data_IF_093102673984
#
_entry.id   IF_093102673984
#
_cell.length_a   1.000
_cell.length_b   1.000
_cell.length_c   1.000
_cell.angle_alpha   90.00
_cell.angle_beta   90.00
_cell.angle_gamma   90.00
#
_symmetry.space_group_name_H-M   'P 1'
#
loop_
_entity.id
_entity.type
_entity.pdbx_description
1 polymer ?
#
# COMPACT_ATOMS: atom_id res chain seq x y z
N UNK A 1 15.88 14.32 -23.55
CA UNK A 1 14.68 15.09 -23.72
C UNK A 1 14.09 15.49 -21.66
N UNK A 2 13.99 16.60 -21.43
CA UNK A 2 13.65 17.02 -19.99
C UNK A 2 12.06 16.22 -19.64
N UNK A 3 11.84 16.14 -19.11
CA UNK A 3 10.41 15.23 -19.11
C UNK A 3 9.55 16.68 -17.44
N UNK A 4 9.07 17.35 -18.42
CA UNK A 4 8.87 18.49 -17.54
C UNK A 4 7.98 17.88 -16.60
N UNK A 5 7.95 18.32 -15.33
CA UNK A 5 7.24 17.98 -13.96
C UNK A 5 6.01 18.71 -14.07
N UNK A 6 4.63 17.43 -14.34
CA UNK A 6 3.50 18.33 -14.63
C UNK A 6 2.92 18.09 -13.00
N UNK A 7 3.00 19.20 -12.71
CA UNK A 7 2.30 19.62 -10.97
C UNK A 7 1.02 20.05 -11.07
N UNK A 8 0.06 19.14 -11.09
CA UNK A 8 -1.19 19.11 -10.54
C UNK A 8 -1.18 20.26 -9.61
N UNK A 9 -2.02 21.35 -9.83
CA UNK A 9 -2.18 22.28 -8.60
C UNK A 9 -3.19 21.76 -7.59
N UNK A 10 -3.04 21.05 -6.32
CA UNK A 10 -3.79 20.76 -5.03
C UNK A 10 -3.99 21.76 -3.89
N UNK A 11 -5.38 21.44 -3.64
CA UNK A 11 -5.82 22.42 -2.26
C UNK A 11 -4.35 22.26 -1.05
N UNK A 12 -4.09 23.33 -0.54
CA UNK A 12 -3.25 23.68 0.56
C UNK A 12 -3.89 22.62 1.61
N UNK A 13 -2.71 21.84 2.08
CA UNK A 13 -2.91 21.22 3.66
C UNK A 13 -3.69 20.23 3.38
N UNK A 14 -3.56 18.95 2.68
CA UNK A 14 -4.51 18.08 2.11
C UNK A 14 -3.11 16.87 2.38
N UNK A 15 -2.05 16.88 2.19
CA UNK A 15 -1.28 16.13 1.90
C UNK A 15 -0.43 15.80 3.09
N UNK A 16 -0.18 14.77 3.38
CA UNK A 16 0.38 13.89 4.78
C UNK A 16 1.81 13.61 3.87
N UNK A 17 1.76 12.77 2.66
CA UNK A 17 2.99 12.13 2.36
C UNK A 17 3.28 12.79 1.17
N UNK A 18 4.59 13.61 0.52
CA UNK A 18 4.98 14.08 -0.25
C UNK A 18 6.59 13.67 -0.76
N UNK A 19 6.73 13.00 -2.27
CA UNK A 19 7.92 12.33 -2.47
C UNK A 19 8.36 12.82 -3.89
N UNK A 20 9.16 13.89 -4.03
CA UNK A 20 9.38 14.71 -5.31
C UNK A 20 10.90 13.82 -5.83
N UNK A 21 10.96 13.66 -6.96
CA UNK A 21 12.20 13.50 -7.98
C UNK A 21 13.40 12.61 -7.09
N UNK A 22 12.65 11.00 -6.36
CA UNK A 22 13.25 10.49 -5.18
C UNK A 22 14.68 9.49 -6.23
N UNK A 23 16.15 9.72 -5.88
CA UNK A 23 16.72 8.90 -6.34
C UNK A 23 17.26 8.84 -5.41
N UNK A 24 17.84 6.88 -5.13
CA UNK A 24 18.65 5.94 -4.50
C UNK A 24 19.75 5.52 -5.37
N UNK A 25 20.92 5.18 -4.64
CA UNK A 25 21.82 4.14 -5.35
C UNK A 25 22.15 3.87 -3.91
N UNK A 26 21.67 2.43 -4.35
CA UNK A 26 22.08 0.98 -3.52
C UNK A 26 23.74 0.71 -3.59
N UNK A 27 24.49 0.25 -2.40
CA UNK A 27 25.73 -0.55 -2.43
C UNK A 27 26.72 -0.82 -3.32
N UNK A 28 25.42 -1.54 -3.84
CA UNK A 28 25.73 -2.77 -5.07
C UNK A 28 26.15 -1.91 -6.78
N UNK A 29 25.61 -0.39 -6.32
CA UNK A 29 25.59 0.57 -7.41
C UNK A 29 23.85 0.42 -8.28
N UNK A 30 23.53 -0.58 -7.80
CA UNK A 30 22.02 -0.39 -8.51
C UNK A 30 21.53 0.77 -8.16
N UNK A 31 20.48 2.28 -8.94
CA UNK A 31 20.07 2.85 -8.84
C UNK A 31 18.76 2.94 -9.45
N UNK A 32 17.84 3.31 -8.15
CA UNK A 32 16.36 3.26 -8.13
C UNK A 32 16.23 4.94 -8.23
N UNK A 33 15.49 5.20 -9.61
CA UNK A 33 14.27 6.47 -9.70
C UNK A 33 13.28 6.92 -9.74
N UNK A 34 12.66 7.29 -8.71
CA UNK A 34 11.40 7.62 -8.66
C UNK A 34 10.86 8.94 -8.76
N UNK A 35 11.04 9.45 -9.92
CA UNK A 35 10.97 10.70 -10.73
C UNK A 35 9.52 10.78 -11.54
N UNK A 36 9.37 11.44 -12.23
CA UNK A 36 8.20 11.60 -13.48
C UNK A 36 7.15 12.19 -12.73
N UNK A 37 6.44 12.00 -12.12
CA UNK A 37 5.30 12.67 -11.26
C UNK A 37 6.05 12.41 -10.42
N UNK A 38 5.34 13.58 -8.95
CA UNK A 38 4.95 13.88 -7.53
C UNK A 38 4.00 12.66 -6.74
N UNK A 39 4.72 12.23 -6.20
CA UNK A 39 3.89 10.80 -5.16
C UNK A 39 3.84 11.36 -4.25
N UNK A 40 2.16 11.79 -3.79
CA UNK A 40 1.66 12.43 -3.07
C UNK A 40 0.01 11.61 -2.32
N UNK A 41 0.14 11.58 -0.86
CA UNK A 41 -0.72 10.76 -0.68
C UNK A 41 -1.60 12.42 0.48
N UNK A 42 -3.08 11.91 0.25
CA UNK A 42 -3.71 13.36 0.97
C UNK A 42 -4.40 12.41 2.50
N UNK A 43 -4.70 13.32 3.14
CA UNK A 43 -5.36 12.58 4.41
C UNK A 43 -6.57 11.96 3.62
N UNK A 44 -6.55 10.68 4.95
CA UNK A 44 -7.41 9.55 4.71
C UNK A 44 -7.78 8.88 3.41
N UNK A 45 -6.79 8.81 2.49
CA UNK A 45 -6.67 8.59 1.37
C UNK A 45 -5.79 7.37 1.56
N UNK A 46 -6.29 6.14 0.75
CA UNK A 46 -5.80 4.81 0.28
C UNK A 46 -5.30 5.35 -1.62
N UNK A 47 -4.40 4.97 -1.23
CA UNK A 47 -3.14 4.86 -1.94
C UNK A 47 -2.58 3.78 -2.58
N UNK A 48 -2.46 3.20 -4.08
CA UNK A 48 -2.14 1.63 -4.26
C UNK A 48 -1.04 2.32 -5.29
N UNK A 49 0.29 1.51 -4.76
CA UNK A 49 1.78 1.65 -5.75
C UNK A 49 1.92 0.29 -6.51
N UNK A 50 1.19 0.41 -7.82
CA UNK A 50 1.54 -0.75 -8.69
C UNK A 50 3.06 -0.95 -9.53
N UNK A 51 3.37 -2.39 -9.54
CA UNK A 51 4.53 -2.37 -10.19
C UNK A 51 4.80 -3.50 -9.93
N UNK A 52 6.20 -4.15 -11.29
CA UNK A 52 6.20 -5.38 -11.19
C UNK A 52 7.83 -5.60 -10.25
N UNK A 53 8.42 -6.61 -10.20
CA UNK A 53 9.17 -6.52 -9.23
C UNK A 53 10.52 -5.78 -9.61
N UNK A 54 11.28 -5.45 -8.70
CA UNK A 54 12.42 -4.59 -8.90
C UNK A 54 12.12 -2.89 -9.42
N UNK A 55 10.55 -2.45 -9.67
CA UNK A 55 10.36 -1.10 -10.12
C UNK A 55 10.60 0.10 -9.29
N UNK A 56 10.88 -0.73 -7.81
CA UNK A 56 11.39 0.58 -6.66
C UNK A 56 10.21 0.73 -5.91
N UNK A 57 9.23 -0.26 -5.12
CA UNK A 57 7.82 -0.02 -4.79
C UNK A 57 8.45 0.12 -3.29
N UNK A 58 9.07 -1.06 -3.00
CA UNK A 58 9.52 -0.94 -1.50
C UNK A 58 10.54 -0.01 -0.98
N UNK A 59 11.71 0.57 -2.16
CA UNK A 59 12.53 1.58 -1.92
C UNK A 59 11.81 2.55 -2.11
N UNK A 60 10.52 2.97 -2.24
CA UNK A 60 9.75 4.67 -2.54
C UNK A 60 9.24 3.87 -0.58
N UNK A 61 8.49 2.89 -0.21
CA UNK A 61 8.06 2.69 1.16
C UNK A 61 8.96 3.44 2.19
N UNK A 62 10.32 2.64 1.94
CA UNK A 62 11.22 2.43 2.54
C UNK A 62 11.83 4.15 2.79
N UNK A 63 12.15 4.98 2.12
CA UNK A 63 12.29 6.52 1.80
C UNK A 63 11.01 6.87 2.78
N UNK A 64 9.72 6.66 2.27
CA UNK A 64 8.91 7.58 3.04
C UNK A 64 8.71 6.89 4.93
N UNK A 65 9.05 5.83 4.84
CA UNK A 65 8.92 4.99 6.97
C UNK A 65 11.00 5.90 7.44
N UNK A 66 11.58 6.74 6.63
CA UNK A 66 13.01 6.99 6.50
C UNK A 66 14.03 6.29 7.14
N UNK A 67 13.56 4.94 6.34
CA UNK A 67 14.43 3.95 6.97
C UNK A 67 15.91 3.67 5.58
N UNK A 68 15.58 4.62 4.52
CA UNK A 68 16.34 5.51 3.44
C UNK A 68 16.63 6.57 3.64
N UNK A 69 18.28 7.55 2.95
CA UNK A 69 18.01 8.51 3.05
C UNK A 69 17.99 9.20 1.64
N UNK A 70 17.64 9.82 0.96
CA UNK A 70 17.64 10.00 -1.12
C UNK A 70 18.88 10.21 -1.29
N UNK A 71 19.48 9.75 -2.10
CA UNK A 71 20.62 10.95 -2.84
C UNK A 71 20.38 11.77 -3.39
N UNK A 72 19.32 12.09 -4.41
CA UNK A 72 18.70 13.55 -4.99
C UNK A 72 16.95 13.31 -4.64
N UNK A 73 15.88 14.36 -4.75
CA UNK A 73 14.79 14.68 -4.48
C UNK A 73 14.47 14.83 -2.80
N UNK A 74 13.21 14.80 -2.22
CA UNK A 74 12.74 15.24 -1.46
C UNK A 74 11.66 14.41 -1.13
N UNK A 75 11.67 14.05 0.28
CA UNK A 75 10.66 13.23 1.34
C UNK A 75 10.23 13.87 2.10
N UNK A 76 8.69 13.98 2.26
CA UNK A 76 7.76 14.45 3.71
C UNK A 76 7.20 13.87 3.87
N UNK A 77 6.95 13.25 5.33
CA UNK A 77 6.08 12.77 6.02
C UNK A 77 5.20 14.14 7.28
N UNK A 78 4.20 13.90 7.17
CA UNK A 78 3.44 14.91 8.14
C UNK A 78 4.00 16.24 8.36
N UNK A 79 4.58 16.66 6.85
CA UNK A 79 5.50 17.77 7.23
C UNK A 79 6.50 18.10 7.55
N UNK A 80 6.88 16.66 7.90
CA UNK A 80 8.67 16.64 8.49
C UNK A 80 9.29 15.28 7.40
N UNK A 81 10.72 15.70 7.49
CA UNK A 81 11.62 14.93 6.72
C UNK A 81 11.97 13.55 7.62
N UNK A 82 11.45 12.24 6.97
CA UNK A 82 11.30 11.22 8.21
C UNK A 82 13.24 10.51 7.95
N UNK A 83 13.96 11.09 7.01
CA UNK A 83 15.08 10.20 7.60
C UNK A 83 15.47 11.07 8.40
N UNK A 84 15.99 12.40 9.03
CA UNK A 84 16.28 12.87 10.21
C UNK A 84 15.69 13.36 11.15
N UNK A 85 13.88 13.69 10.98
CA UNK A 85 13.29 13.31 12.28
C UNK A 85 12.15 12.44 12.71
N UNK A 86 12.58 10.76 12.28
CA UNK A 86 11.43 10.49 12.97
C UNK A 86 10.73 10.25 13.77
N UNK A 87 11.05 10.33 14.94
CA UNK A 87 10.52 10.87 16.56
C UNK A 87 9.71 11.25 16.17
N UNK A 88 9.31 12.25 15.38
CA UNK A 88 8.31 13.76 15.66
C UNK A 88 7.36 12.41 14.44
N UNK A 89 7.61 11.66 14.08
CA UNK A 89 5.94 10.91 13.67
C UNK A 89 5.83 9.38 13.69
N UNK A 90 6.57 8.97 14.54
CA UNK A 90 6.54 7.73 14.67
C UNK A 90 5.64 7.08 14.84
N UNK A 91 5.18 7.51 15.92
CA UNK A 91 3.46 7.32 17.31
C UNK A 91 2.22 7.20 15.97
N UNK A 92 2.76 7.97 14.77
CA UNK A 92 1.65 8.26 13.25
C UNK A 92 1.37 7.32 12.25
N UNK A 93 2.59 6.44 12.27
CA UNK A 93 2.98 5.63 10.91
C UNK A 93 2.72 4.01 11.53
N UNK A 94 2.03 3.44 11.18
CA UNK A 94 2.34 1.89 11.04
C UNK A 94 2.60 1.71 9.77
N UNK A 95 3.81 0.28 10.01
CA UNK A 95 3.99 -0.31 8.91
C UNK A 95 3.54 -2.49 8.90
N UNK A 96 3.54 -2.35 7.49
CA UNK A 96 3.53 -3.89 7.62
C UNK A 96 4.33 -4.48 6.54
N UNK A 97 5.51 -4.73 6.91
CA UNK A 97 6.72 -5.05 5.96
C UNK A 97 6.08 -6.51 5.10
N UNK A 98 7.00 -6.60 3.71
CA UNK A 98 6.15 -7.62 3.13
C UNK A 98 7.06 -9.35 3.68
N UNK A 99 8.07 -9.36 3.91
CA UNK A 99 8.34 -10.39 5.21
C UNK A 99 8.26 -9.96 6.56
N UNK A 100 7.24 -10.77 7.01
CA UNK A 100 6.73 -10.68 8.28
C UNK A 100 7.54 -11.19 9.55
N UNK A 101 8.39 -12.49 9.46
CA UNK A 101 9.38 -12.92 10.08
C UNK A 101 10.49 -11.88 10.59
N UNK A 102 10.41 -11.26 9.46
CA UNK A 102 11.97 -10.04 9.87
C UNK A 102 11.29 -8.65 11.02
N UNK A 103 9.92 -8.54 10.69
CA UNK A 103 9.33 -7.76 11.65
C UNK A 103 9.28 -8.39 13.21
N UNK A 104 8.71 -9.41 13.21
CA UNK A 104 8.23 -10.28 14.69
C UNK A 104 9.66 -10.30 15.22
N UNK A 105 9.30 -9.72 16.68
CA UNK A 105 11.07 -9.16 17.27
C UNK A 105 10.71 -10.26 18.54
N UNK A 106 9.46 -10.44 18.82
CA UNK A 106 9.46 -10.83 20.17
C UNK A 106 8.83 -12.72 20.36
N UNK A 107 9.23 -12.93 21.38
CA UNK A 107 9.10 -14.62 21.80
C UNK A 107 7.66 -14.88 21.42
N UNK A 108 6.34 -13.86 22.21
CA UNK A 108 5.47 -14.48 22.47
C UNK A 108 4.53 -13.30 21.54
N UNK A 109 3.30 -13.43 21.32
CA UNK A 109 2.60 -12.73 20.40
C UNK A 109 2.23 -11.35 21.18
N UNK A 110 1.37 -11.39 22.51
CA UNK A 110 1.42 -10.31 23.90
C UNK A 110 2.65 -9.34 23.41
N UNK A 111 3.90 -10.13 23.67
CA UNK A 111 4.61 -9.29 24.15
C UNK A 111 5.24 -8.76 22.56
N UNK A 112 4.88 -9.31 21.14
CA UNK A 112 5.51 -8.37 20.10
C UNK A 112 4.59 -7.18 20.06
N UNK A 113 3.09 -7.27 20.01
CA UNK A 113 2.15 -6.84 20.01
C UNK A 113 2.37 -5.12 20.76
N UNK A 114 3.25 -5.96 22.20
CA UNK A 114 3.30 -4.45 23.14
C UNK A 114 4.39 -3.61 23.35
N UNK A 115 5.18 -3.99 22.20
CA UNK A 115 6.73 -3.61 21.86
C UNK A 115 6.66 -2.20 21.47
N UNK A 116 5.76 -1.36 20.71
CA UNK A 116 5.69 -0.15 20.63
C UNK A 116 5.25 0.40 21.34
N UNK A 117 4.05 0.32 21.99
CA UNK A 117 3.61 1.05 23.35
C UNK A 117 4.25 1.42 24.49
N UNK A 118 5.19 0.12 24.72
CA UNK A 118 6.17 0.26 25.92
C UNK A 118 7.47 1.19 25.32
N UNK A 119 7.91 0.77 24.13
CA UNK A 119 8.98 2.07 23.73
C UNK A 119 8.95 3.08 23.70
N UNK A 120 7.40 3.75 23.85
CA UNK A 120 6.80 5.29 23.71
C UNK A 120 6.71 5.40 24.90
N UNK A 121 6.80 4.83 25.70
CA UNK A 121 6.56 5.42 27.44
C UNK A 121 4.83 4.94 28.29
N UNK A 122 3.93 4.20 27.19
CA UNK A 122 3.08 4.02 27.81
C UNK A 122 3.04 2.92 28.77
N UNK A 123 2.31 3.14 29.95
CA UNK A 123 2.27 2.02 31.25
C UNK A 123 2.01 0.91 30.85
N UNK A 124 2.27 0.14 32.00
CA UNK A 124 1.56 -2.07 30.95
C UNK A 124 0.21 -1.40 31.24
N UNK A 125 -0.65 -1.02 31.96
CA UNK A 125 -1.89 -0.87 32.10
C UNK A 125 -2.44 -0.79 30.63
N UNK A 126 -1.89 0.58 29.98
CA UNK A 126 -2.31 1.15 29.07
C UNK A 126 -2.11 0.48 27.64
N UNK A 127 -0.78 -0.13 27.60
CA UNK A 127 -0.33 -1.30 26.89
C UNK A 127 -1.33 -2.18 26.90
N UNK A 128 -1.74 -3.23 27.85
CA UNK A 128 -2.53 -4.04 28.07
C UNK A 128 -3.88 -4.10 27.45
N UNK A 129 -4.55 -2.67 27.60
CA UNK A 129 -6.18 -2.40 27.15
C UNK A 129 -5.59 -2.25 25.56
N UNK A 130 -4.69 -1.58 24.91
CA UNK A 130 -4.02 -1.31 23.63
C UNK A 130 -4.21 -2.86 23.05
N UNK A 131 -3.46 -3.47 23.44
CA UNK A 131 -3.00 -4.77 22.23
C UNK A 131 -4.50 -5.73 23.12
N UNK A 132 -5.41 -6.00 24.27
CA UNK A 132 -6.31 -6.55 23.68
C UNK A 132 -7.19 -6.06 22.99
N UNK A 133 -7.42 -4.51 22.76
CA UNK A 133 -8.37 -4.20 21.66
C UNK A 133 -8.01 -4.62 20.29
N UNK A 134 -7.01 -4.25 20.07
CA UNK A 134 -6.12 -4.62 18.66
C UNK A 134 -6.63 -6.19 18.51
N UNK A 135 -6.21 -7.06 19.54
CA UNK A 135 -6.21 -8.64 19.10
C UNK A 135 -7.50 -8.78 19.26
N UNK A 136 -8.45 -7.87 19.30
CA UNK A 136 -10.38 -8.81 19.50
C UNK A 136 -10.27 -8.40 18.11
N UNK A 137 -10.26 -7.09 17.79
CA UNK A 137 -9.79 -6.23 16.27
C UNK A 137 -9.92 -7.34 15.16
N UNK A 138 -8.56 -7.81 15.04
CA UNK A 138 -8.16 -8.95 14.37
C UNK A 138 -8.67 -10.12 14.24
N UNK A 139 -9.49 -10.60 15.40
CA UNK A 139 -10.00 -12.33 15.85
C UNK A 139 -8.47 -12.94 16.49
N UNK A 140 -7.86 -11.97 16.88
CA UNK A 140 -6.53 -13.38 17.57
C UNK A 140 -6.21 -13.68 19.00
N UNK A 141 -7.16 -13.15 19.73
CA UNK A 141 -6.98 -13.19 21.11
C UNK A 141 -6.75 -14.78 21.63
N UNK A 142 -6.91 -15.64 21.08
CA UNK A 142 -6.46 -16.88 20.96
C UNK A 142 -4.83 -16.94 20.94
N UNK A 143 -4.70 -16.62 20.49
CA UNK A 143 -2.85 -16.22 20.12
C UNK A 143 -1.87 -15.66 21.09
N UNK A 144 -2.68 -15.19 22.36
CA UNK A 144 -1.82 -14.11 23.14
C UNK A 144 -0.49 -14.82 23.61
N UNK A 145 -0.32 -15.50 24.51
CA UNK A 145 0.49 -16.38 24.73
C UNK A 145 1.35 -17.39 23.75
N UNK A 146 0.97 -17.52 22.50
CA UNK A 146 1.22 -18.16 21.68
C UNK A 146 3.12 -17.87 21.72
N UNK A 147 4.09 -18.85 21.22
CA UNK A 147 5.37 -18.32 20.89
C UNK A 147 5.23 -18.19 19.54
N UNK A 148 5.68 -16.72 19.16
CA UNK A 148 5.36 -16.03 17.27
C UNK A 148 6.15 -17.54 16.20
N UNK A 149 7.14 -18.15 16.82
CA UNK A 149 7.63 -18.90 15.88
C UNK A 149 6.92 -20.19 15.20
N UNK A 150 5.93 -20.78 16.33
CA UNK A 150 5.30 -21.68 15.58
C UNK A 150 3.68 -21.48 15.08
N UNK A 151 3.78 -19.89 15.01
CA UNK A 151 2.59 -19.22 13.79
C UNK A 151 2.61 -19.63 12.48
N UNK A 152 1.35 -20.03 11.83
CA UNK A 152 1.53 -19.80 10.67
C UNK A 152 1.44 -18.73 9.82
N UNK A 153 1.64 -18.60 8.59
CA UNK A 153 2.56 -17.40 7.84
C UNK A 153 1.16 -16.51 7.74
N UNK A 154 -0.29 -16.52 8.02
CA UNK A 154 -1.26 -16.27 7.94
C UNK A 154 -1.30 -15.88 9.61
N UNK A 155 -1.34 -16.51 10.79
CA UNK A 155 -1.20 -15.53 12.16
C UNK A 155 -0.17 -15.12 12.11
N UNK A 156 1.56 -14.73 11.57
CA UNK A 156 2.20 -14.29 11.59
C UNK A 156 2.18 -12.95 11.29
N UNK A 157 0.99 -13.02 10.16
CA UNK A 157 0.86 -11.47 9.87
C UNK A 157 -0.26 -10.92 9.72
N UNK A 158 -1.19 -11.48 10.45
CA UNK A 158 -2.06 -11.01 11.78
C UNK A 158 -1.56 -10.33 12.76
N UNK A 159 -0.18 -10.92 12.90
CA UNK A 159 0.29 -10.43 14.50
C UNK A 159 1.38 -8.80 14.30
N UNK A 160 2.01 -9.36 13.31
CA UNK A 160 2.59 -8.14 12.49
C UNK A 160 1.87 -6.80 12.25
N UNK A 161 0.56 -7.13 11.60
CA UNK A 161 -0.52 -6.13 11.36
C UNK A 161 -1.03 -5.67 12.98
N UNK A 162 -1.37 -6.03 13.69
CA UNK A 162 -1.60 -5.79 15.23
C UNK A 162 -0.64 -4.97 15.66
N UNK A 163 0.42 -5.36 15.75
CA UNK A 163 1.68 -5.09 16.01
C UNK A 163 1.75 -3.27 15.42
N UNK A 164 1.69 -2.85 13.76
CA UNK A 164 1.27 -2.10 13.10
C UNK A 164 0.21 -0.59 13.39
N UNK A 165 -1.38 -1.88 14.02
CA UNK A 165 -2.47 -1.23 14.00
C UNK A 165 -2.46 -0.73 15.97
N UNK A 166 -1.51 -1.03 16.86
CA UNK A 166 -1.81 -0.98 18.09
C UNK A 166 -1.72 0.32 18.23
N UNK A 167 -0.90 0.84 17.95
CA UNK A 167 -0.61 2.73 18.23
C UNK A 167 -2.02 3.52 17.57
N UNK A 168 -2.88 2.97 16.62
CA UNK A 168 -3.78 3.63 16.29
C UNK A 168 -3.32 4.91 15.01
N UNK A 169 -2.10 4.43 14.32
CA UNK A 169 -1.45 5.07 13.40
C UNK A 169 -2.31 6.04 12.41
N UNK A 170 -2.08 7.40 12.18
CA UNK A 170 -2.75 8.47 11.24
C UNK A 170 -2.58 7.79 9.40
N UNK A 171 -1.29 7.25 9.01
CA UNK A 171 -0.55 6.62 8.05
C UNK A 171 -0.59 5.23 8.12
N UNK A 172 -0.50 3.52 7.51
CA UNK A 172 -0.59 2.48 7.59
C UNK A 172 0.06 2.68 6.53
N UNK A 173 1.36 1.66 6.58
CA UNK A 173 2.20 1.34 4.96
C UNK A 173 1.93 -0.04 4.84
N UNK A 174 1.88 -0.48 3.99
CA UNK A 174 1.91 -1.99 3.61
C UNK A 174 2.39 -2.49 2.41
N UNK A 175 3.46 -3.07 2.50
CA UNK A 175 4.26 -3.84 1.70
C UNK A 175 3.48 -5.28 1.18
N UNK A 176 2.88 -5.22 -0.10
CA UNK A 176 2.62 -6.81 -0.59
C UNK A 176 1.67 -7.75 0.40
N UNK A 177 0.60 -6.90 1.73
CA UNK A 177 0.03 -7.63 2.39
C UNK A 177 -0.52 -8.51 2.32
N UNK A 178 -1.24 -8.73 0.65
CA UNK A 178 -1.85 -10.20 0.85
C UNK A 178 -1.37 -11.25 0.36
N UNK A 179 -0.20 -11.19 -0.04
CA UNK A 179 0.78 -12.14 -0.35
C UNK A 179 0.96 -13.46 0.68
N UNK A 180 0.49 -14.87 0.41
CA UNK A 180 0.39 -15.74 0.97
C UNK A 180 -0.74 -15.88 1.76
N UNK A 181 -1.99 -15.05 1.44
CA UNK A 181 -2.86 -14.87 2.19
C UNK A 181 -4.21 -16.19 1.42
N UNK A 182 -4.83 -16.77 1.79
CA UNK A 182 -6.38 -17.28 1.33
C UNK A 182 -7.35 -16.30 1.12
N UNK A 183 -8.43 -16.87 0.55
CA UNK A 183 -9.39 -15.36 -0.18
C UNK A 183 -10.23 -15.17 0.94
N UNK A 184 -10.37 -16.11 1.83
CA UNK A 184 -11.04 -15.56 3.41
C UNK A 184 -9.72 -14.68 4.01
N UNK A 185 -8.81 -14.46 4.71
CA UNK A 185 -7.81 -13.82 4.99
C UNK A 185 -7.78 -12.82 4.09
N UNK A 186 -7.65 -12.84 3.21
CA UNK A 186 -7.62 -11.61 1.98
C UNK A 186 -8.83 -10.52 2.18
N UNK A 187 -10.30 -11.19 2.24
CA UNK A 187 -11.39 -10.56 2.30
C UNK A 187 -11.76 -9.96 4.08
N UNK A 188 -10.84 -10.70 4.95
CA UNK A 188 -11.36 -9.96 6.42
C UNK A 188 -9.88 -8.84 7.05
N UNK A 189 -8.64 -8.87 5.91
CA UNK A 189 -8.09 -7.73 5.88
C UNK A 189 -8.44 -6.52 5.31
N UNK A 190 -9.18 -6.51 3.65
CA UNK A 190 -9.69 -5.71 3.36
C UNK A 190 -11.13 -5.50 4.84
N UNK A 191 -11.88 -6.17 4.82
CA UNK A 191 -12.97 -5.01 5.77
C UNK A 191 -11.68 -4.40 6.65
N UNK A 192 -10.92 -4.89 7.84
CA UNK A 192 -10.57 -4.19 8.67
C UNK A 192 -9.60 -2.99 8.30
N UNK A 193 -9.03 -3.01 7.19
CA UNK A 193 -8.55 -1.87 6.48
C UNK A 193 -9.56 -0.49 5.96
N UNK A 194 -10.35 -0.77 5.33
CA UNK A 194 -11.81 -0.02 5.20
C UNK A 194 -12.38 0.83 6.59
N UNK A 195 -12.17 -0.04 7.48
CA UNK A 195 -13.05 0.36 8.65
C UNK A 195 -12.03 1.44 9.49
N UNK A 196 -11.17 1.56 9.57
CA UNK A 196 -9.72 2.44 10.10
C UNK A 196 -9.86 3.07 8.83
N UNK A 197 -9.69 3.23 7.60
CA UNK A 197 -9.83 4.26 6.89
C UNK A 197 -11.08 4.86 7.04
N UNK A 198 -12.15 4.29 6.86
CA UNK A 198 -13.39 5.34 7.72
C UNK A 198 -13.12 5.95 8.55
N UNK A 199 -12.31 5.71 9.91
CA UNK A 199 -11.62 6.24 11.08
C UNK A 199 -11.06 7.13 11.24
N UNK A 200 -10.81 7.53 9.33
CA UNK A 200 -8.93 8.55 9.07
C UNK A 200 -7.82 7.87 8.55
N UNK A 201 -7.65 7.10 8.88
CA UNK A 201 -6.79 6.74 8.71
C UNK A 201 -6.41 6.54 7.23
N UNK A 202 -5.00 6.74 6.87
CA UNK A 202 -4.43 7.34 5.38
C UNK A 202 -4.05 5.88 5.02
N UNK A 203 -3.72 4.99 3.86
CA UNK A 203 -3.02 3.78 3.94
C UNK A 203 -2.44 3.97 1.93
N UNK A 204 -0.97 3.67 2.37
CA UNK A 204 0.05 3.41 1.14
C UNK A 204 0.45 1.89 1.04
N UNK A 205 -0.44 1.12 0.09
CA UNK A 205 0.04 -0.14 -0.05
C UNK A 205 0.29 -0.49 -1.09
N UNK A 206 1.89 -1.33 -1.24
CA UNK A 206 2.36 -2.13 -2.72
C UNK A 206 1.64 -3.08 -2.93
N UNK A 207 1.00 -3.61 -4.12
CA UNK A 207 0.70 -4.78 -4.59
C UNK A 207 1.28 -4.76 -6.55
N UNK A 208 1.48 -6.35 -6.46
CA UNK A 208 1.05 -6.42 -7.86
C UNK A 208 -0.29 -6.97 -8.16
N UNK A 209 -1.12 -7.31 -7.49
CA UNK A 209 -2.80 -8.17 -7.57
C UNK A 209 -3.25 -6.59 -7.79
N UNK A 210 -3.96 -6.92 -9.12
CA UNK A 210 -5.29 -5.98 -9.58
C UNK A 210 -6.21 -6.02 -9.54
N UNK A 211 -6.28 -7.35 -8.87
CA UNK A 211 -8.39 -7.51 -8.76
C UNK A 211 -8.48 -6.74 -7.11
N UNK A 212 -7.57 -6.49 -6.38
CA UNK A 212 -7.67 -5.67 -5.32
C UNK A 212 -8.07 -4.08 -5.54
N UNK A 213 -7.22 -3.53 -6.60
CA UNK A 213 -7.19 -2.09 -6.77
C UNK A 213 -8.50 -1.52 -7.20
N UNK A 214 -9.44 -1.81 -8.24
CA UNK A 214 -10.48 -1.61 -8.08
C UNK A 214 -11.18 -1.54 -7.67
N UNK A 215 -11.46 -2.10 -6.15
CA UNK A 215 -12.45 -2.13 -4.95
C UNK A 215 -11.94 -1.61 -3.56
N UNK A 216 -10.15 -0.89 -3.64
CA UNK A 216 -10.12 -0.85 -2.61
C UNK A 216 -9.21 0.57 -2.39
N UNK A 217 -8.88 1.06 -3.49
CA UNK A 217 -7.88 2.21 -4.00
C UNK A 217 -8.69 3.73 -4.29
N UNK A 218 -8.61 5.01 -3.59
CA UNK A 218 -8.83 5.84 -4.08
C UNK A 218 -7.94 6.58 -5.28
N UNK A 219 -6.90 5.83 -5.34
CA UNK A 219 -5.44 6.54 -6.11
C UNK A 219 -4.34 5.54 -6.35
N UNK A 220 -4.31 5.61 -7.52
CA UNK A 220 -3.13 4.13 -7.64
C UNK A 220 -2.04 5.06 -8.46
N UNK A 221 -0.83 4.53 -8.39
CA UNK A 221 0.60 5.04 -9.05
C UNK A 221 0.90 3.88 -9.98
N UNK A 222 1.84 3.76 -10.83
CA UNK A 222 2.46 2.76 -11.57
C UNK A 222 3.81 2.78 -11.58
N UNK A 223 4.28 2.16 -11.39
CA UNK A 223 6.18 2.10 -11.16
C UNK A 223 6.59 1.22 -12.01
N UNK A 224 7.76 2.08 -13.08
CA UNK A 224 8.48 1.36 -13.70
C UNK A 224 9.53 0.95 -13.67
N UNK A 225 10.24 -0.34 -13.76
CA UNK A 225 11.70 -0.52 -13.85
C UNK A 225 12.82 0.68 -14.32
N UNK A 226 13.33 1.56 -13.86
CA UNK A 226 14.19 2.78 -14.52
C UNK A 226 13.09 3.91 -15.14
N UNK A 227 12.07 3.74 -15.15
CA UNK A 227 11.25 4.88 -15.50
C UNK A 227 10.80 5.96 -14.27
N UNK A 228 10.64 4.89 -13.36
CA UNK A 228 10.16 6.06 -12.28
C UNK A 228 8.47 5.64 -12.42
N UNK A 229 7.97 6.79 -11.63
CA UNK A 229 5.94 6.89 -11.51
C UNK A 229 5.60 7.16 -13.40
N UNK A 230 5.38 6.36 -13.78
CA UNK A 230 5.09 6.28 -15.10
C UNK A 230 3.22 6.73 -15.54
N UNK A 231 2.64 6.68 -14.75
CA UNK A 231 0.94 6.88 -14.90
C UNK A 231 0.34 7.17 -13.53
N UNK A 232 -0.46 8.11 -13.02
CA UNK A 232 -1.24 8.36 -11.71
C UNK A 232 -2.61 8.26 -12.24
N UNK A 233 -3.50 7.83 -11.14
CA UNK A 233 -5.09 8.22 -11.43
C UNK A 233 -6.01 7.30 -10.43
N UNK A 234 -7.33 7.71 -10.60
CA UNK A 234 -8.22 6.75 -10.19
C UNK A 234 -7.92 5.36 -10.51
N UNK A 235 -8.88 4.43 -10.07
CA UNK A 235 -8.32 3.23 -10.57
C UNK A 235 -8.83 2.45 -11.88
N UNK A 236 -10.20 2.98 -11.84
CA UNK A 236 -10.73 2.81 -13.22
C UNK A 236 -10.12 3.13 -14.46
N UNK A 237 -9.30 4.45 -14.23
CA UNK A 237 -8.33 4.86 -15.54
C UNK A 237 -7.10 4.40 -15.73
N UNK A 238 -6.31 3.45 -14.39
CA UNK A 238 -5.21 3.09 -14.56
C UNK A 238 -5.68 1.24 -14.95
N UNK A 239 -6.71 0.84 -14.70
CA UNK A 239 -7.04 -0.38 -14.75
C UNK A 239 -7.02 -0.69 -16.54
N UNK A 240 -7.40 0.04 -16.97
CA UNK A 240 -8.29 0.35 -18.77
C UNK A 240 -6.46 0.78 -19.68
N UNK A 241 -5.39 1.41 -18.69
CA UNK A 241 -4.27 1.60 -19.42
C UNK A 241 -3.43 0.41 -19.54
N UNK A 242 -3.82 -0.31 -20.63
CA UNK A 242 -3.06 -1.65 -20.55
C UNK A 242 -1.33 -1.39 -20.85
N UNK A 243 -0.86 -0.27 -21.75
CA UNK A 243 0.19 0.13 -22.26
C UNK A 243 1.05 0.73 -20.95
N UNK A 244 0.33 1.23 -20.36
CA UNK A 244 1.10 1.09 -19.04
C UNK A 244 1.25 0.22 -17.90
N UNK A 245 0.84 -0.98 -17.77
CA UNK A 245 -0.04 -1.88 -16.95
C UNK A 245 1.59 -2.41 -17.90
N UNK A 246 1.19 -3.16 -19.06
CA UNK A 246 2.60 -3.87 -20.04
C UNK A 246 4.30 -3.41 -19.68
N UNK A 247 4.04 -1.95 -19.54
CA UNK A 247 5.28 -1.18 -19.26
C UNK A 247 6.35 -1.05 -18.08
N UNK A 248 5.13 -1.15 -17.10
CA UNK A 248 5.54 -1.73 -15.50
C UNK A 248 5.58 -3.74 -15.53
N UNK A 249 5.53 -3.98 -16.30
CA UNK A 249 5.75 -5.23 -16.31
C UNK A 249 4.45 -6.02 -15.41
N UNK A 250 3.10 -5.91 -15.35
CA UNK A 250 1.76 -6.49 -14.96
C UNK A 250 0.90 -6.83 -16.10
N UNK A 251 0.87 -7.70 -16.29
CA UNK A 251 -0.42 -7.83 -16.91
C UNK A 251 -1.78 -7.38 -16.71
N UNK A 252 -2.67 -6.68 -17.54
CA UNK A 252 -3.87 -6.12 -17.52
C UNK A 252 -4.85 -7.29 -16.93
N UNK A 253 -5.96 -6.50 -16.25
CA UNK A 253 -7.12 -7.86 -15.95
C UNK A 253 -7.58 -8.25 -16.85
N UNK A 254 -8.04 -9.50 -16.61
CA UNK A 254 -8.31 -10.34 -18.08
C UNK A 254 -10.19 -9.64 -18.68
N UNK A 255 -10.47 -9.25 -17.86
CA UNK A 255 -11.93 -8.22 -18.54
C UNK A 255 -11.52 -6.80 -19.18
N UNK A 256 -10.01 -6.19 -18.43
CA UNK A 256 -9.55 -5.70 -19.59
C UNK A 256 -8.69 -5.75 -20.65
N UNK A 257 -8.44 -6.84 -20.73
CA UNK A 257 -7.94 -7.50 -21.95
C UNK A 257 -8.77 -8.04 -22.98
N UNK A 258 -9.52 -8.72 -22.58
CA UNK A 258 -10.98 -9.37 -23.21
C UNK A 258 -11.73 -8.32 -24.14
N UNK A 259 -12.61 -6.66 -23.13
CA UNK A 259 -12.62 -5.58 -23.75
C UNK A 259 -11.74 -4.91 -24.74
N UNK A 260 -10.50 -4.62 -24.29
CA UNK A 260 -10.12 -4.18 -25.08
C UNK A 260 -10.04 -4.93 -26.52
N UNK A 261 -9.80 -6.31 -26.97
CA UNK A 261 -9.70 -7.04 -28.15
C UNK A 261 -10.94 -7.17 -28.75
N UNK A 262 -12.03 -6.59 -28.29
CA UNK A 262 -13.49 -6.65 -28.40
C UNK A 262 -13.78 -5.78 -29.14
N UNK A 263 -12.94 -4.44 -28.47
CA UNK A 263 -12.58 -3.32 -29.51
C UNK A 263 -11.74 -2.97 -30.52
N UNK A 264 -10.84 -3.47 -30.35
CA UNK A 264 -10.13 -3.73 -31.95
C UNK A 264 -10.75 -4.59 -32.57
N UNK A 265 -11.73 -5.60 -32.72
CA UNK A 265 -12.46 -5.97 -33.62
C UNK A 265 -13.74 -5.54 -34.03
N UNK A 266 -13.50 -3.79 -33.70
CA UNK A 266 -15.15 -3.39 -34.09
C UNK A 266 -16.28 -3.46 -32.79
N UNK A 267 -16.52 -3.74 -31.92
CA UNK A 267 -17.42 -3.45 -30.46
C UNK A 267 -17.39 -2.34 -30.25
N UNK A 268 -18.62 -2.20 -30.06
CA UNK A 268 -19.08 -0.73 -29.31
C UNK A 268 -19.36 -0.89 -27.64
N UNK A 269 -17.75 -1.30 -27.08
CA UNK A 269 -17.60 -1.79 -26.01
C UNK A 269 -16.87 -0.93 -24.95
N UNK A 270 -17.58 -0.15 -23.47
CA UNK A 270 -15.94 -0.02 -23.25
C UNK A 270 -15.62 -0.91 -22.18
N UNK A 271 -14.72 -0.34 -21.73
CA UNK A 271 -13.49 -1.06 -20.72
C UNK A 271 -14.10 -1.60 -19.23
N UNK A 272 -15.18 -2.78 -18.82
CA UNK A 272 -15.71 -2.63 -17.72
C UNK A 272 -14.42 -2.63 -16.29
N UNK A 273 -14.70 -2.73 -15.80
CA UNK A 273 -13.55 -2.82 -14.03
C UNK A 273 -14.17 -3.39 -12.85
N UNK A 274 -15.08 -4.37 -13.13
CA UNK A 274 -16.05 -5.23 -12.89
C UNK A 274 -16.59 -6.43 -13.64
N UNK A 275 -17.41 -7.63 -12.80
CA UNK A 275 -17.72 -8.51 -13.84
C UNK A 275 -19.35 -8.42 -13.86
N UNK A 276 -19.76 -7.70 -12.91
CA UNK A 276 -20.81 -6.74 -13.07
C UNK A 276 -21.35 -5.83 -14.40
N UNK A 277 -20.01 -4.85 -14.18
CA UNK A 277 -20.35 -4.22 -15.27
C UNK A 277 -20.47 -4.79 -16.91
N UNK A 278 -18.96 -5.91 -16.35
CA UNK A 278 -19.10 -6.46 -18.02
C UNK A 278 -20.19 -7.38 -18.38
N UNK A 279 -20.83 -7.60 -17.65
CA UNK A 279 -22.19 -8.59 -17.55
C UNK A 279 -23.43 -7.66 -18.23
N UNK A 280 -23.80 -6.44 -17.73
CA UNK A 280 -24.18 -5.48 -18.40
C UNK A 280 -24.36 -5.25 -19.69
N UNK A 281 -22.71 -4.88 -19.94
CA UNK A 281 -22.43 -4.50 -20.91
C UNK A 281 -22.07 -5.43 -22.00
N UNK A 282 -22.02 -6.53 -21.89
CA UNK A 282 -22.64 -7.90 -23.02
C UNK A 282 -23.71 -8.17 -23.01
N UNK A 283 -24.81 -8.09 -21.75
CA UNK A 283 -26.33 -7.99 -22.12
C UNK A 283 -26.79 -7.39 -23.21
N UNK A 284 -26.54 -5.55 -22.98
CA UNK A 284 -27.28 -4.88 -24.10
C UNK A 284 -26.55 -5.11 -25.82
N UNK A 285 -25.26 -5.48 -25.62
CA UNK A 285 -24.90 -5.98 -27.43
C UNK A 285 -25.65 -7.32 -27.72
N UNK A 286 -25.90 -8.22 -27.05
CA UNK A 286 -26.90 -9.39 -27.02
C UNK A 286 -28.64 -9.04 -27.69
N UNK A 287 -28.77 -7.92 -27.29
CA UNK A 287 -30.25 -7.20 -27.11
C UNK A 287 -30.40 -6.28 -28.28
N UNK A 288 -29.29 -5.75 -28.79
CA UNK A 288 -29.24 -4.52 -30.13
C UNK A 288 -28.90 -5.71 -31.39
#
# INVERSE_FOLDING_TARGET
MTIGHLHIPRPAGAAIVTVSCLKHIYPDTTEIHICGLDFVVDRGERVVVLGGNGSGKTTLLFHILGLLKPDEGSVSVFGVNPSTNYDDIRERVGVLLQNVEEQILSPTVEEDISFSPRNYGYSKEETGKMVEAVMAELQISHLRDKICHYLSGGEKRKVALAGALVMRPQLLILDEPFEGLDTRSRAELVEILNRRNKDGMSIIMSTHDLNLVGSFADRVYVLAKGLGVITEGAPAKILTEVAALQRSNIDPPILTELFSRLREQGAAVDIPISIDQAVRDLTRLFKA
#
